data_IF_117035873922
#
_entry.id   IF_117035873922
#
_cell.length_a   1.000
_cell.length_b   1.000
_cell.length_c   1.000
_cell.angle_alpha   90.00
_cell.angle_beta   90.00
_cell.angle_gamma   90.00
#
_symmetry.space_group_name_H-M   'P 1'
#
loop_
_entity.id
_entity.type
_entity.pdbx_description
1 polymer ?
#
# COMPACT_ATOMS: atom_id res chain seq x y z
N UNK A 1 11.02 -20.14 -3.06
CA UNK A 1 10.94 -18.73 -3.72
C UNK A 1 10.92 -17.80 -2.53
N UNK A 2 10.14 -17.92 -1.51
CA UNK A 2 10.09 -16.79 -0.30
C UNK A 2 11.18 -16.54 0.03
N UNK A 3 12.54 -17.24 0.50
CA UNK A 3 13.25 -17.19 1.33
C UNK A 3 14.26 -17.00 0.49
N UNK A 4 14.55 -17.24 -1.17
CA UNK A 4 15.48 -16.38 -1.70
C UNK A 4 15.11 -15.05 -1.92
N UNK A 5 14.03 -14.41 -2.05
CA UNK A 5 13.51 -13.14 -2.02
C UNK A 5 13.97 -12.50 -0.53
N UNK A 6 14.16 -13.29 0.39
CA UNK A 6 14.42 -13.07 2.07
C UNK A 6 13.43 -12.55 2.41
N UNK A 7 12.05 -13.13 2.04
CA UNK A 7 10.55 -13.61 3.36
C UNK A 7 10.19 -14.27 3.44
N UNK A 8 10.19 -14.39 4.82
CA UNK A 8 9.10 -15.68 5.74
C UNK A 8 8.38 -15.97 5.02
N UNK A 9 7.45 -15.39 4.80
CA UNK A 9 6.19 -15.62 4.40
C UNK A 9 5.75 -14.56 2.52
N UNK A 10 4.86 -15.19 1.89
CA UNK A 10 4.11 -14.32 0.79
C UNK A 10 2.44 -14.15 1.35
N UNK A 11 2.16 -13.03 0.33
CA UNK A 11 0.76 -12.69 0.62
C UNK A 11 0.30 -12.12 -1.03
N UNK A 12 -0.69 -13.34 -1.18
CA UNK A 12 -1.22 -13.69 -2.39
C UNK A 12 -2.26 -12.50 -2.00
N UNK A 13 -2.44 -11.90 -3.17
CA UNK A 13 -3.53 -10.70 -3.43
C UNK A 13 -4.81 -10.92 -4.74
N UNK A 14 -6.21 -11.50 -4.28
CA UNK A 14 -6.96 -11.77 -5.30
C UNK A 14 -7.98 -11.02 -5.32
N UNK A 15 -8.54 -10.69 -6.83
CA UNK A 15 -9.56 -9.91 -7.10
C UNK A 15 -11.17 -10.96 -5.73
N UNK A 16 -12.01 -10.22 -5.75
CA UNK A 16 -13.30 -10.25 -4.91
C UNK A 16 -13.94 -12.06 -5.59
N UNK A 17 -13.81 -11.97 -6.94
CA UNK A 17 -14.44 -12.73 -7.69
C UNK A 17 -13.41 -14.08 -7.72
N UNK A 18 -12.15 -13.88 -7.38
CA UNK A 18 -11.15 -15.34 -8.10
C UNK A 18 -10.59 -15.29 -6.46
N UNK A 19 -11.18 -15.21 -5.69
CA UNK A 19 -10.63 -15.14 -3.88
C UNK A 19 -10.91 -16.49 -3.94
N UNK A 20 -9.76 -17.72 -3.57
CA UNK A 20 -9.12 -18.52 -3.21
C UNK A 20 -8.42 -18.60 -2.00
N UNK A 21 -8.85 -19.25 -1.08
CA UNK A 21 -8.48 -19.58 -0.10
C UNK A 21 -7.47 -21.01 0.19
N UNK A 22 -6.26 -20.20 -0.62
CA UNK A 22 -4.65 -20.89 -0.28
C UNK A 22 -4.14 -21.42 1.20
N UNK A 23 -4.31 -22.35 1.53
CA UNK A 23 -3.89 -23.00 2.90
C UNK A 23 -2.45 -23.54 2.68
N UNK A 24 -1.76 -22.92 2.11
CA UNK A 24 -0.24 -23.43 1.66
C UNK A 24 0.25 -22.85 3.03
N UNK A 25 1.26 -23.72 4.02
CA UNK A 25 2.33 -23.24 4.79
C UNK A 25 3.12 -22.03 4.57
N UNK A 26 3.46 -20.66 5.16
CA UNK A 26 3.76 -19.78 5.03
C UNK A 26 3.31 -18.56 4.06
N UNK A 27 1.93 -19.04 3.46
CA UNK A 27 0.85 -18.07 2.42
C UNK A 27 0.04 -17.47 3.32
N UNK A 28 -0.22 -16.37 2.86
CA UNK A 28 -1.63 -15.25 3.44
C UNK A 28 -2.57 -15.22 2.10
N UNK A 29 -3.78 -15.61 2.17
CA UNK A 29 -4.57 -14.90 1.65
C UNK A 29 -5.36 -13.28 1.67
N UNK A 30 -5.04 -12.81 0.71
CA UNK A 30 -5.68 -11.48 0.97
C UNK A 30 -6.39 -11.01 -0.24
N UNK A 31 -7.86 -10.18 0.14
CA UNK A 31 -8.57 -9.66 -1.13
C UNK A 31 -8.53 -8.12 -1.26
N UNK A 32 -8.32 -7.50 -2.71
CA UNK A 32 -8.13 -6.86 -3.24
C UNK A 32 -9.73 -5.97 -3.62
N UNK A 33 -10.05 -4.92 -2.84
CA UNK A 33 -11.62 -4.01 -3.13
C UNK A 33 -11.17 -2.83 -3.19
N UNK A 34 -12.30 -2.76 -4.69
CA UNK A 34 -12.85 -0.95 -4.75
C UNK A 34 -13.73 -0.75 -3.46
N UNK A 35 -13.97 0.59 -3.15
CA UNK A 35 -14.14 1.02 -2.20
C UNK A 35 -16.30 0.77 -1.91
N UNK A 36 -16.76 -0.18 -3.42
CA UNK A 36 -18.18 -0.58 -3.20
C UNK A 36 -18.58 -1.76 -2.51
N UNK A 37 -17.23 -2.62 -2.88
CA UNK A 37 -17.20 -4.01 -2.88
C UNK A 37 -16.70 -4.37 -1.29
N UNK A 38 -16.34 -3.28 -0.27
CA UNK A 38 -16.25 -3.94 0.94
C UNK A 38 -16.45 -4.78 2.14
N UNK A 39 -18.10 -4.71 1.87
CA UNK A 39 -19.00 -5.32 3.15
C UNK A 39 -18.90 -6.82 2.37
N UNK A 40 -18.75 -7.38 1.41
CA UNK A 40 -18.52 -8.61 0.67
C UNK A 40 -17.40 -9.18 1.10
N UNK A 41 -16.28 -8.04 1.17
CA UNK A 41 -14.92 -8.78 1.35
C UNK A 41 -14.73 -9.41 2.38
N UNK A 42 -15.00 -8.94 3.44
CA UNK A 42 -15.15 -9.22 4.98
C UNK A 42 -15.84 -10.60 5.20
N UNK A 43 -17.08 -10.99 4.83
CA UNK A 43 -17.18 -11.88 4.76
C UNK A 43 -16.32 -12.98 4.30
N UNK A 44 -15.51 -12.89 2.96
CA UNK A 44 -14.72 -13.69 2.95
C UNK A 44 -13.44 -13.89 3.41
N UNK A 45 -12.69 -12.96 3.76
CA UNK A 45 -11.00 -12.55 4.35
C UNK A 45 -10.76 -11.90 5.33
N UNK A 46 -10.12 -12.11 6.23
CA UNK A 46 -9.61 -11.42 7.41
C UNK A 46 -8.81 -9.93 6.92
N UNK A 47 -8.02 -9.93 5.50
CA UNK A 47 -7.33 -8.78 5.31
C UNK A 47 -7.76 -8.86 3.78
N UNK A 48 -8.25 -7.30 3.98
CA UNK A 48 -8.89 -6.59 2.86
C UNK A 48 -8.05 -5.46 2.51
N UNK A 49 -7.27 -5.15 1.32
CA UNK A 49 -6.51 -4.05 0.58
C UNK A 49 -7.14 -3.63 -0.32
N UNK A 50 -7.64 -2.65 0.50
CA UNK A 50 -8.58 -1.47 -0.69
C UNK A 50 -7.58 -0.21 -1.59
N UNK A 51 -7.56 -0.57 -2.81
CA UNK A 51 -7.18 0.66 -3.62
C UNK A 51 -7.87 1.93 -3.75
N UNK A 52 -7.06 3.30 -3.68
CA UNK A 52 -7.09 4.49 -3.58
C UNK A 52 -8.24 4.56 -4.55
N UNK A 53 -9.35 5.74 -4.67
CA UNK A 53 -10.18 5.89 -5.34
C UNK A 53 -10.87 7.29 -5.05
N UNK A 54 -11.50 8.24 -5.93
CA UNK A 54 -11.86 9.45 -5.78
C UNK A 54 -12.83 9.91 -4.31
N UNK A 55 -13.24 8.35 -3.76
CA UNK A 55 -14.25 8.47 -2.69
C UNK A 55 -13.21 7.85 -1.30
N UNK A 56 -12.00 8.47 -1.61
CA UNK A 56 -10.94 8.09 -0.57
C UNK A 56 -11.56 7.93 0.65
N UNK A 57 -11.83 9.55 1.48
CA UNK A 57 -12.36 9.75 2.30
C UNK A 57 -13.54 9.02 3.00
N UNK A 58 -14.58 9.08 2.30
CA UNK A 58 -15.73 7.91 2.65
C UNK A 58 -15.11 6.55 3.44
N UNK A 59 -14.61 5.57 2.43
CA UNK A 59 -13.57 4.86 2.39
C UNK A 59 -13.01 4.17 3.97
N UNK A 60 -12.27 5.68 4.22
CA UNK A 60 -11.15 6.04 5.41
C UNK A 60 -12.25 5.74 6.64
N UNK A 61 -13.51 6.98 6.29
CA UNK A 61 -14.45 7.51 7.96
C UNK A 61 -14.87 5.97 7.85
N UNK A 62 -15.55 5.16 6.97
CA UNK A 62 -16.55 4.74 7.13
C UNK A 62 -16.27 2.62 6.78
N UNK A 63 -15.23 2.57 5.70
CA UNK A 63 -15.01 1.38 5.54
C UNK A 63 -14.23 0.69 6.44
N UNK A 64 -14.12 -0.78 6.39
CA UNK A 64 -13.59 -1.81 7.16
C UNK A 64 -12.27 -2.48 6.46
N UNK A 65 -11.17 -1.68 6.86
CA UNK A 65 -10.25 -2.40 5.73
C UNK A 65 -8.80 -2.30 6.25
N UNK A 66 -8.19 -3.43 6.43
CA UNK A 66 -6.64 -2.98 6.84
C UNK A 66 -5.60 -2.59 6.25
N UNK A 67 -5.52 -2.47 4.89
CA UNK A 67 -4.68 -1.63 4.63
C UNK A 67 -5.46 -0.60 3.10
N UNK A 68 -5.06 0.49 3.32
CA UNK A 68 -5.10 1.48 1.79
C UNK A 68 -3.68 1.27 1.18
N UNK A 69 -3.94 1.60 -0.32
CA UNK A 69 -2.56 1.65 -0.83
C UNK A 69 -3.18 2.63 -2.61
N UNK A 70 -1.62 2.70 -3.18
CA UNK A 70 -1.82 3.81 -4.43
C UNK A 70 -3.24 5.01 -4.19
N UNK A 71 -2.41 5.70 -2.72
CA UNK A 71 -3.14 6.93 -2.11
C UNK A 71 -2.61 8.22 -3.39
N UNK A 72 -1.41 7.77 -4.06
CA UNK A 72 -0.15 8.90 -5.33
C UNK A 72 -0.99 8.97 -6.32
N UNK A 73 -1.96 7.64 -6.94
CA UNK A 73 -2.47 8.00 -8.18
C UNK A 73 -3.34 9.01 -8.15
N UNK A 74 -3.75 10.14 -7.45
CA UNK A 74 -4.76 11.15 -7.84
C UNK A 74 -4.19 11.74 -9.06
N UNK A 75 -5.48 11.60 -9.90
CA UNK A 75 -5.47 12.26 -11.45
C UNK A 75 -5.50 13.66 -11.36
N UNK A 76 -5.32 14.08 -10.55
CA UNK A 76 -5.56 16.05 -10.06
C UNK A 76 -3.97 16.77 -10.07
N UNK A 77 -3.83 17.72 -10.76
CA UNK A 77 -2.36 18.46 -11.22
C UNK A 77 -2.17 19.17 -9.56
N UNK A 78 -1.03 18.77 -9.39
CA UNK A 78 -0.13 19.29 -7.95
C UNK A 78 -0.86 20.94 -8.05
N UNK A 79 -0.51 21.04 -6.80
CA UNK A 79 -0.82 22.53 -6.36
C UNK A 79 0.94 23.21 -6.24
N UNK A 80 0.98 24.27 -6.44
CA UNK A 80 2.40 25.00 -6.58
C UNK A 80 2.96 24.83 -5.04
N UNK A 81 2.36 24.90 -4.18
CA UNK A 81 3.23 24.28 -2.70
C UNK A 81 3.31 23.53 -1.91
N UNK A 82 2.14 22.59 -2.74
CA UNK A 82 1.91 21.37 -2.08
C UNK A 82 1.16 19.84 -3.18
N UNK A 83 2.23 18.75 -3.31
CA UNK A 83 1.64 17.72 -4.62
C UNK A 83 0.04 16.88 -3.90
N UNK A 84 -0.76 17.04 -4.74
CA UNK A 84 -2.09 16.31 -4.33
C UNK A 84 -1.94 14.60 -4.43
N UNK A 85 -1.26 14.13 -3.20
CA UNK A 85 -0.57 12.62 -2.75
C UNK A 85 -1.78 12.15 -2.35
N UNK A 86 -3.46 12.84 -2.37
CA UNK A 86 -4.42 11.54 -1.87
C UNK A 86 -3.99 11.74 -0.59
N UNK A 87 -3.29 11.71 0.02
CA UNK A 87 -3.66 11.91 1.83
C UNK A 87 -2.96 13.18 2.26
N UNK A 88 -3.93 13.64 3.22
CA UNK A 88 -3.87 14.69 3.90
C UNK A 88 -3.53 14.34 5.78
N UNK A 89 -3.48 15.70 6.22
CA UNK A 89 -3.23 15.93 7.79
C UNK A 89 -4.68 15.04 8.58
N UNK A 90 -5.71 15.26 7.78
CA UNK A 90 -7.24 15.00 8.48
C UNK A 90 -7.44 12.99 8.27
N UNK A 91 -7.16 12.81 7.22
CA UNK A 91 -7.42 11.33 6.49
C UNK A 91 -6.14 10.52 7.49
N UNK A 92 -4.94 11.58 7.67
CA UNK A 92 -4.14 10.79 8.28
C UNK A 92 -4.34 10.14 10.17
N UNK A 93 -4.59 11.26 10.42
CA UNK A 93 -5.45 11.08 11.80
C UNK A 93 -6.32 10.35 12.12
N UNK A 94 -7.47 10.01 11.44
CA UNK A 94 -8.69 8.96 11.34
C UNK A 94 -7.87 7.63 10.97
N UNK A 95 -7.04 7.35 9.73
CA UNK A 95 -6.48 6.08 9.82
C UNK A 95 -5.39 5.51 11.19
N UNK A 96 -5.17 6.41 11.53
CA UNK A 96 -4.37 6.28 13.18
C UNK A 96 -4.83 5.82 13.73
N UNK A 97 -6.23 6.80 14.54
CA UNK A 97 -7.22 6.49 15.09
C UNK A 97 -8.04 4.92 15.03
N UNK A 98 -8.10 4.77 13.85
CA UNK A 98 -8.79 3.52 13.03
C UNK A 98 -7.05 2.43 13.08
N UNK A 99 -6.47 2.30 13.33
CA UNK A 99 -4.55 1.37 13.15
C UNK A 99 -4.96 1.09 12.22
N UNK A 100 -5.11 1.60 10.86
CA UNK A 100 -5.15 0.97 9.68
C UNK A 100 -3.35 1.20 9.25
N UNK A 101 -3.06 0.51 8.18
CA UNK A 101 -2.19 0.37 7.81
C UNK A 101 -2.12 1.53 5.94
N UNK A 102 -0.85 2.05 5.61
CA UNK A 102 -1.12 3.11 4.14
C UNK A 102 0.02 2.09 3.54
N UNK A 103 -0.14 1.33 2.49
CA UNK A 103 0.70 1.11 1.38
C UNK A 103 0.97 1.82 0.63
N UNK A 104 2.29 1.29 0.07
CA UNK A 104 3.43 1.66 -0.96
C UNK A 104 3.38 0.28 -2.06
N UNK A 105 2.94 0.74 -2.96
CA UNK A 105 3.25 -0.01 -4.38
C UNK A 105 4.36 0.51 -5.26
N UNK A 106 5.63 -0.79 -5.61
CA UNK A 106 6.51 -0.77 -6.02
C UNK A 106 5.82 -0.89 -7.60
N UNK A 107 5.37 -1.87 -7.98
CA UNK A 107 4.83 -1.93 -9.44
C UNK A 107 4.33 -1.09 -10.06
N UNK A 108 3.48 -0.15 -9.38
CA UNK A 108 3.08 1.18 -9.87
C UNK A 108 3.99 2.22 -10.54
N UNK A 109 5.20 2.33 -9.98
CA UNK A 109 5.89 2.66 -10.66
C UNK A 109 7.06 2.04 -11.56
N UNK A 110 7.31 0.71 -11.65
CA UNK A 110 7.72 -0.09 -12.82
C UNK A 110 6.64 -0.03 -14.16
N UNK A 111 5.45 0.14 -13.93
CA UNK A 111 4.35 0.20 -14.64
C UNK A 111 4.69 1.53 -15.53
N UNK A 112 4.80 2.74 -14.85
CA UNK A 112 4.41 4.08 -15.05
C UNK A 112 5.63 4.51 -16.08
N UNK A 113 4.95 6.18 -16.82
CA UNK A 113 5.83 6.56 -17.82
C UNK A 113 6.84 7.28 -17.05
N UNK A 114 7.80 7.64 -17.76
CA UNK A 114 8.46 9.03 -16.90
C UNK A 114 8.12 9.67 -16.12
N UNK A 115 7.43 10.56 -17.02
CA UNK A 115 6.80 11.44 -16.46
C UNK A 115 5.85 11.08 -15.28
N UNK A 116 4.79 10.52 -15.47
CA UNK A 116 3.99 10.20 -14.34
C UNK A 116 4.89 9.27 -13.12
N UNK A 117 5.74 8.82 -13.22
CA UNK A 117 6.88 8.50 -12.41
C UNK A 117 7.13 9.05 -11.15
N UNK A 118 7.83 10.49 -12.04
CA UNK A 118 8.59 11.23 -11.25
C UNK A 118 7.46 11.45 -10.06
N UNK A 119 6.15 12.03 -10.95
CA UNK A 119 5.24 12.77 -9.78
C UNK A 119 4.56 11.94 -8.49
N UNK A 120 4.87 10.69 -8.72
CA UNK A 120 4.46 9.16 -8.17
C UNK A 120 5.81 9.32 -6.90
N UNK A 121 6.83 9.06 -7.36
CA UNK A 121 8.17 9.04 -6.51
C UNK A 121 8.01 10.61 -5.67
N UNK A 122 7.62 11.60 -6.05
CA UNK A 122 7.09 13.08 -5.09
C UNK A 122 5.99 12.63 -4.20
N UNK A 123 5.03 12.13 -5.08
CA UNK A 123 3.91 11.90 -3.93
C UNK A 123 4.07 11.05 -2.66
N UNK A 124 4.50 9.92 -3.07
CA UNK A 124 4.99 8.71 -2.18
C UNK A 124 5.97 9.43 -1.06
N UNK A 125 7.08 9.95 -1.43
CA UNK A 125 7.90 10.97 -0.06
C UNK A 125 6.95 11.81 0.50
N UNK A 126 6.10 12.74 -0.17
CA UNK A 126 5.53 13.66 0.47
C UNK A 126 4.34 12.69 1.35
N UNK A 127 3.88 11.67 1.16
CA UNK A 127 3.23 10.80 2.32
C UNK A 127 3.92 10.37 3.02
N UNK A 128 4.73 9.79 3.00
CA UNK A 128 5.72 9.01 4.01
C UNK A 128 6.00 10.28 4.85
N UNK A 129 6.74 11.54 4.45
CA UNK A 129 6.09 12.17 5.82
C UNK A 129 5.08 12.40 6.81
N UNK A 130 4.15 13.03 6.36
CA UNK A 130 2.82 13.02 6.62
C UNK A 130 2.18 11.46 7.69
N UNK A 131 3.23 10.66 7.06
CA UNK A 131 3.25 9.15 7.80
C UNK A 131 3.74 8.97 9.00
N UNK A 132 4.94 9.62 8.88
CA UNK A 132 6.10 9.81 10.07
C UNK A 132 5.29 10.55 11.07
N UNK A 133 4.49 12.02 10.68
CA UNK A 133 3.92 13.07 11.29
C UNK A 133 2.94 12.74 12.43
N UNK A 134 2.54 11.86 11.83
CA UNK A 134 1.23 10.54 12.32
C UNK A 134 1.40 9.55 13.06
N UNK A 135 2.54 9.16 13.19
CA UNK A 135 2.86 7.58 13.78
C UNK A 135 1.87 6.75 12.98
N UNK A 136 1.85 6.76 11.80
CA UNK A 136 1.30 5.93 10.79
C UNK A 136 1.90 4.59 10.72
N UNK A 137 1.19 3.58 10.12
CA UNK A 137 1.96 1.88 10.11
C UNK A 137 1.75 2.11 8.25
N UNK A 138 3.02 2.02 7.90
CA UNK A 138 3.62 1.70 6.59
C UNK A 138 3.84 0.55 5.99
N UNK A 139 2.99 0.33 4.66
CA UNK A 139 3.88 -1.02 4.26
C UNK A 139 4.21 -0.62 3.13
N UNK A 140 5.43 -1.00 2.41
CA UNK A 140 6.49 -1.40 1.22
C UNK A 140 5.85 -2.33 0.84
N UNK A 141 5.05 -2.96 -0.75
CA UNK A 141 5.01 -4.16 -0.97
C UNK A 141 5.09 -4.21 -2.94
N UNK A 142 5.64 -5.31 -3.31
CA UNK A 142 6.03 -5.44 -4.53
C UNK A 142 4.48 -5.12 -5.35
N UNK A 143 3.77 -5.89 -5.07
CA UNK A 143 2.50 -6.10 -5.48
C UNK A 143 1.98 -6.81 -7.09
N UNK A 144 3.03 -7.71 -7.02
CA UNK A 144 3.97 -8.57 -8.27
C UNK A 144 2.73 -9.04 -8.84
N UNK A 145 2.39 -9.11 -10.18
CA UNK A 145 1.55 -9.83 -11.27
C UNK A 145 2.27 -11.06 -11.57
N UNK A 146 3.40 -10.76 -11.85
CA UNK A 146 4.26 -11.82 -12.33
C UNK A 146 5.56 -11.67 -11.82
N UNK A 147 6.19 -13.03 -11.52
CA UNK A 147 7.23 -13.43 -11.29
C UNK A 147 8.61 -12.57 -11.44
N UNK A 148 8.84 -12.20 -12.43
CA UNK A 148 9.92 -10.89 -12.80
C UNK A 148 9.41 -9.38 -12.16
N UNK A 149 8.11 -9.14 -11.56
CA UNK A 149 7.70 -7.72 -11.14
C UNK A 149 8.44 -8.15 -9.57
N UNK A 150 8.85 -9.02 -8.77
CA UNK A 150 9.11 -9.03 -8.00
C UNK A 150 9.99 -8.38 -7.60
N UNK A 151 10.60 -8.20 -6.27
CA UNK A 151 11.60 -7.41 -5.63
C UNK A 151 12.26 -8.13 -4.02
N UNK A 152 13.17 -8.07 -4.07
CA UNK A 152 14.33 -8.70 -2.95
C UNK A 152 13.74 -8.11 -1.54
N UNK A 153 13.84 -8.03 -0.48
CA UNK A 153 13.95 -7.68 1.01
C UNK A 153 14.00 -6.26 0.91
N UNK A 154 15.70 -6.62 0.05
CA UNK A 154 16.92 -5.58 1.00
C UNK A 154 16.69 -4.66 -0.49
N UNK A 155 15.94 -4.83 -1.84
CA UNK A 155 15.57 -3.52 -2.53
C UNK A 155 14.06 -2.74 -2.15
N UNK A 156 13.29 -3.57 -1.51
CA UNK A 156 11.92 -2.59 -0.85
C UNK A 156 12.27 -1.90 0.04
N UNK A 157 13.63 -2.00 0.83
CA UNK A 157 14.40 -1.19 2.30
C UNK A 157 14.81 -0.17 1.73
N UNK A 158 15.80 -0.24 0.54
CA UNK A 158 16.46 0.32 -0.31
C UNK A 158 15.68 1.44 -0.56
N UNK A 159 14.63 1.08 -1.59
CA UNK A 159 13.46 1.61 -2.33
C UNK A 159 12.99 2.49 -0.72
N UNK A 160 12.33 2.33 0.23
CA UNK A 160 12.06 2.67 1.06
C UNK A 160 12.64 4.45 1.59
N UNK A 161 13.96 4.00 2.14
CA UNK A 161 14.92 4.35 2.42
C UNK A 161 15.09 6.12 1.16
N UNK A 162 15.24 5.58 -0.13
CA UNK A 162 15.55 6.69 -0.76
C UNK A 162 14.25 7.66 -1.29
N UNK A 163 13.10 6.91 -0.78
CA UNK A 163 11.39 7.91 -0.45
C UNK A 163 11.96 8.99 0.51
N UNK A 164 12.56 8.60 1.86
CA UNK A 164 12.81 9.35 2.80
C UNK A 164 11.98 8.39 4.28
N UNK A 165 12.39 7.47 3.45
CA UNK A 165 11.92 6.50 5.19
C UNK A 165 13.25 6.65 6.17
N UNK A 166 13.38 6.21 7.29
CA UNK A 166 14.06 6.19 8.11
C UNK A 166 14.53 4.35 7.98
N UNK A 167 15.44 4.50 7.98
CA UNK A 167 16.05 2.47 7.64
C UNK A 167 15.92 1.45 8.66
N UNK A 168 14.84 2.17 9.70
CA UNK A 168 14.31 0.85 10.72
C UNK A 168 13.16 1.06 10.23
N UNK A 169 12.13 2.16 9.81
CA UNK A 169 10.97 2.19 10.18
C UNK A 169 10.72 1.68 8.19
N UNK A 170 11.68 1.40 7.08
CA UNK A 170 11.94 0.97 5.83
C UNK A 170 11.82 -1.07 6.33
N UNK A 171 12.69 -1.64 7.33
CA UNK A 171 13.29 -2.18 7.97
C UNK A 171 11.05 -3.28 8.53
N UNK A 172 10.63 -2.11 9.49
CA UNK A 172 9.69 -2.49 10.18
C UNK A 172 8.25 -2.28 8.87
N UNK A 173 8.60 -1.99 8.07
CA UNK A 173 7.22 -1.89 7.01
C UNK A 173 6.92 -3.46 5.85
N UNK A 174 8.22 -4.06 6.20
CA UNK A 174 7.98 -5.32 5.73
C UNK A 174 7.90 -6.34 6.56
N UNK A 175 7.31 -6.16 8.02
CA UNK A 175 7.26 -6.82 9.04
C UNK A 175 6.07 -7.22 9.55
N UNK A 176 4.91 -6.64 8.46
CA UNK A 176 3.45 -6.24 9.55
C UNK A 176 2.74 -7.39 9.13
N UNK A 177 3.01 -8.49 8.47
CA UNK A 177 2.42 -10.22 8.16
C UNK A 177 3.22 -10.81 8.83
#
# INVERSE_FOLDING_TARGET
MSEQLGFNKLCFIYSLKEFQDLKLEGTYSAILCKSCEIQKARQLSKIILVESSENNRHVIEKGQFEIIFNLETDSKKDLTHSKRSGLNQVLAKIIEKKKKVVGFNFNLLLKSNKGLRVNFLGRMSQNIQICRKYSLKMLIASFARFPYEMRAAHDLIAFGITLGMHPKEAKQSLKQF
#
